data_IF_688135272992
#
_entry.id   IF_688135272992
#
_cell.length_a   1.000
_cell.length_b   1.000
_cell.length_c   1.000
_cell.angle_alpha   90.00
_cell.angle_beta   90.00
_cell.angle_gamma   90.00
#
_symmetry.space_group_name_H-M   'P 1'
#
loop_
_entity.id
_entity.type
_entity.pdbx_description
1 polymer ?
#
# COMPACT_ATOMS: atom_id res chain seq x y z
N UNK A 1 -5.49 20.13 -26.35
CA UNK A 1 -6.15 18.78 -25.37
C UNK A 1 -5.85 19.48 -24.32
N UNK A 2 -7.05 19.41 -23.45
CA UNK A 2 -7.57 20.48 -22.03
C UNK A 2 -6.70 19.63 -20.88
N UNK A 3 -5.95 20.42 -20.10
CA UNK A 3 -5.31 19.53 -19.01
C UNK A 3 -6.34 18.82 -17.66
N UNK A 4 -6.22 17.77 -18.15
CA UNK A 4 -7.05 16.49 -17.04
C UNK A 4 -6.93 16.73 -15.87
N UNK A 5 -5.63 17.29 -15.38
CA UNK A 5 -5.12 17.82 -13.89
C UNK A 5 -6.34 18.22 -13.02
N UNK A 6 -6.72 19.57 -13.90
CA UNK A 6 -8.19 20.37 -12.74
C UNK A 6 -9.10 19.17 -13.09
N UNK A 7 -9.52 18.81 -13.77
CA UNK A 7 -11.19 18.11 -13.78
C UNK A 7 -10.51 17.10 -12.80
N UNK A 8 -9.69 16.08 -13.01
CA UNK A 8 -9.59 15.24 -12.23
C UNK A 8 -9.62 15.53 -10.83
N UNK A 9 -8.82 16.46 -10.43
CA UNK A 9 -8.43 17.21 -8.60
C UNK A 9 -10.23 17.54 -8.30
N UNK A 10 -10.82 18.42 -9.18
CA UNK A 10 -12.66 18.31 -9.17
C UNK A 10 -13.58 17.37 -8.89
N UNK A 11 -13.24 16.37 -9.58
CA UNK A 11 -13.99 14.96 -9.65
C UNK A 11 -13.62 14.56 -7.71
N UNK A 12 -12.37 14.31 -7.58
CA UNK A 12 -11.75 14.45 -6.32
C UNK A 12 -12.05 14.70 -4.79
N UNK A 13 -12.25 15.84 -5.07
CA UNK A 13 -13.03 17.36 -4.08
C UNK A 13 -14.12 16.55 -3.92
N UNK A 14 -15.32 16.95 -4.96
CA UNK A 14 -16.52 16.30 -5.01
C UNK A 14 -16.82 14.93 -4.44
N UNK A 15 -16.23 14.10 -4.68
CA UNK A 15 -16.06 13.03 -4.29
C UNK A 15 -16.07 12.95 -2.59
N UNK A 16 -15.22 13.39 -2.16
CA UNK A 16 -14.58 13.64 -0.84
C UNK A 16 -15.47 14.48 0.20
N UNK A 17 -16.15 15.51 -0.47
CA UNK A 17 -17.01 16.48 -0.36
C UNK A 17 -18.18 15.52 0.63
N UNK A 18 -18.62 14.33 -0.24
CA UNK A 18 -19.59 13.93 -0.67
C UNK A 18 -19.32 12.35 0.73
N UNK A 19 -18.63 12.60 1.23
CA UNK A 19 -17.67 11.28 1.76
C UNK A 19 -17.56 11.70 3.24
N UNK A 20 -18.00 13.21 3.69
CA UNK A 20 -17.72 13.51 5.01
C UNK A 20 -19.11 13.28 5.48
N UNK A 21 -20.17 13.10 4.69
CA UNK A 21 -21.97 13.38 4.74
C UNK A 21 -22.43 11.97 4.70
N UNK A 22 -21.84 11.26 3.82
CA UNK A 22 -22.56 10.07 3.09
C UNK A 22 -21.39 8.49 3.51
N UNK A 23 -21.89 7.39 3.37
CA UNK A 23 -21.19 6.58 3.63
C UNK A 23 -20.26 6.65 2.06
N UNK A 24 -18.57 6.21 1.96
CA UNK A 24 -18.19 6.25 0.49
C UNK A 24 -18.73 5.28 -0.28
N UNK A 25 -19.54 3.92 -0.26
CA UNK A 25 -20.14 2.96 -0.79
C UNK A 25 -21.41 3.38 -1.16
N UNK A 26 -21.77 4.51 -0.30
CA UNK A 26 -23.37 4.71 -0.92
C UNK A 26 -23.25 5.90 -2.07
N UNK A 27 -22.37 6.59 -2.35
CA UNK A 27 -22.31 7.38 -2.95
C UNK A 27 -21.89 6.80 -4.71
N UNK A 28 -22.97 7.38 -5.41
CA UNK A 28 -22.87 7.04 -6.73
C UNK A 28 -22.48 7.93 -7.56
N UNK A 29 -21.84 7.34 -8.92
CA UNK A 29 -20.76 8.19 -9.79
C UNK A 29 -21.78 9.58 -10.34
N UNK A 30 -23.45 9.38 -10.45
CA UNK A 30 -23.90 10.26 -10.86
C UNK A 30 -24.03 11.27 -9.92
N UNK A 31 -23.94 10.85 -8.44
CA UNK A 31 -23.57 12.30 -7.19
C UNK A 31 -22.74 12.90 -7.36
N UNK A 32 -21.72 12.21 -7.60
CA UNK A 32 -20.49 12.95 -7.51
C UNK A 32 -19.84 13.98 -8.98
N UNK A 33 -20.63 13.24 -10.57
CA UNK A 33 -20.69 14.16 -11.14
C UNK A 33 -21.51 15.40 -11.02
N UNK A 34 -22.50 15.65 -10.37
CA UNK A 34 -23.59 16.69 -10.23
C UNK A 34 -22.69 17.62 -9.38
N UNK A 35 -22.18 16.99 -7.94
CA UNK A 35 -21.45 17.74 -6.97
C UNK A 35 -20.19 18.52 -7.98
N UNK A 36 -19.55 17.85 -8.85
CA UNK A 36 -18.40 18.21 -9.64
C UNK A 36 -19.07 19.05 -10.50
N UNK A 37 -19.92 19.34 -10.66
CA UNK A 37 -20.96 20.60 -11.95
C UNK A 37 -20.29 19.44 -13.39
N UNK A 38 -20.23 18.38 -13.31
CA UNK A 38 -20.02 17.79 -14.45
C UNK A 38 -20.96 17.12 -15.16
N UNK A 39 -21.04 16.49 -16.25
CA UNK A 39 -21.89 15.79 -17.31
C UNK A 39 -21.24 13.87 -16.25
N UNK A 40 -22.10 13.19 -16.50
CA UNK A 40 -21.90 11.92 -16.47
C UNK A 40 -21.08 11.10 -17.45
N UNK A 41 -21.04 11.88 -18.14
CA UNK A 41 -20.38 11.14 -19.75
C UNK A 41 -18.69 11.54 -19.17
N UNK A 42 -18.74 13.04 -19.32
CA UNK A 42 -16.94 14.14 -19.10
C UNK A 42 -16.68 13.00 -17.70
N UNK A 43 -17.46 13.08 -16.82
CA UNK A 43 -17.22 12.45 -15.48
C UNK A 43 -16.24 10.66 -15.72
N UNK A 44 -16.92 10.07 -16.44
CA UNK A 44 -16.56 8.97 -17.03
C UNK A 44 -15.03 8.67 -17.80
N UNK A 45 -15.28 9.66 -18.47
CA UNK A 45 -13.95 10.04 -19.42
C UNK A 45 -12.58 10.18 -18.36
N UNK A 46 -12.85 10.76 -17.22
CA UNK A 46 -11.77 11.16 -16.15
C UNK A 46 -11.36 10.36 -15.31
N UNK A 47 -12.83 9.36 -14.91
CA UNK A 47 -12.72 8.72 -13.43
C UNK A 47 -13.94 7.88 -13.75
N UNK A 48 -13.56 6.63 -14.56
CA UNK A 48 -14.66 5.30 -14.91
C UNK A 48 -15.21 4.82 -13.75
N UNK A 49 -14.61 4.82 -12.80
CA UNK A 49 -15.10 4.20 -11.40
C UNK A 49 -14.55 5.02 -9.83
N UNK A 50 -15.64 4.38 -8.89
CA UNK A 50 -15.06 5.13 -7.56
C UNK A 50 -13.26 4.72 -7.05
N UNK A 51 -13.49 3.49 -7.76
CA UNK A 51 -11.59 2.83 -7.36
C UNK A 51 -10.79 3.70 -8.51
N UNK A 52 -10.80 4.41 -9.99
CA UNK A 52 -10.06 5.40 -10.03
C UNK A 52 -9.67 6.16 -9.66
N UNK A 53 -10.86 7.05 -8.85
CA UNK A 53 -10.52 8.15 -8.43
C UNK A 53 -10.04 8.26 -7.00
N UNK A 54 -9.97 6.86 -6.09
CA UNK A 54 -8.95 6.43 -4.97
C UNK A 54 -7.91 5.90 -5.61
N UNK A 55 -7.64 5.41 -7.26
CA UNK A 55 -5.90 5.52 -7.56
C UNK A 55 -5.44 6.56 -7.93
N UNK A 56 -6.21 7.15 -8.80
CA UNK A 56 -5.31 8.62 -9.11
C UNK A 56 -5.04 9.45 -7.54
N UNK A 57 -5.92 9.50 -6.56
CA UNK A 57 -5.75 10.25 -4.90
C UNK A 57 -4.33 9.46 -4.34
N UNK A 58 -4.01 8.35 -4.38
CA UNK A 58 -3.14 7.73 -3.70
C UNK A 58 -1.32 7.86 -4.92
N UNK A 59 -1.58 8.18 -5.95
CA UNK A 59 -0.61 8.43 -6.81
C UNK A 59 0.09 9.91 -6.38
N UNK A 60 -1.23 10.90 -6.24
CA UNK A 60 -1.02 12.08 -5.60
C UNK A 60 -0.05 12.24 -4.33
N UNK A 61 -0.77 11.28 -3.30
CA UNK A 61 0.16 11.17 -2.14
C UNK A 61 0.72 10.83 -2.56
N UNK A 62 1.35 9.14 -3.12
CA UNK A 62 2.71 9.11 -3.62
C UNK A 62 3.72 9.90 -3.98
N UNK A 63 3.55 10.83 -4.96
CA UNK A 63 4.20 11.99 -5.48
C UNK A 63 4.91 12.69 -4.54
N UNK A 64 3.95 13.42 -3.59
CA UNK A 64 3.97 14.10 -2.40
C UNK A 64 4.69 13.43 -1.26
N UNK A 65 4.61 12.04 -1.13
CA UNK A 65 5.74 12.01 -0.20
C UNK A 65 7.47 11.32 -0.75
N UNK A 66 6.89 11.34 -2.34
CA UNK A 66 8.41 10.56 -2.51
C UNK A 66 9.07 12.55 -2.68
N UNK A 67 8.65 13.23 -3.13
CA UNK A 67 8.96 14.57 -3.69
C UNK A 67 9.74 15.57 -1.99
N UNK A 68 9.18 15.10 -0.62
CA UNK A 68 9.36 15.52 0.81
C UNK A 68 10.29 14.45 0.64
N UNK A 69 11.54 13.32 0.16
CA UNK A 69 12.45 12.78 0.73
C UNK A 69 13.72 13.27 -0.67
N UNK A 70 12.90 13.93 -2.45
CA UNK A 70 14.19 14.06 -2.90
C UNK A 70 15.51 14.56 -2.66
N UNK A 71 14.66 16.21 -1.59
CA UNK A 71 15.40 16.91 -1.15
C UNK A 71 16.40 17.22 0.31
N UNK A 72 15.59 15.86 1.11
CA UNK A 72 15.88 15.31 2.42
C UNK A 72 15.80 14.16 2.66
N UNK A 73 16.76 13.32 2.12
CA UNK A 73 16.68 11.51 2.32
C UNK A 73 16.48 11.12 3.36
N UNK A 74 15.93 10.27 3.49
CA UNK A 74 15.43 9.73 4.77
C UNK A 74 16.94 8.76 5.51
N UNK A 75 17.18 9.28 6.55
CA UNK A 75 18.52 8.67 7.46
C UNK A 75 18.12 7.20 8.27
N UNK A 76 19.47 6.46 8.44
CA UNK A 76 19.37 5.64 9.63
C UNK A 76 19.31 4.55 8.95
N UNK A 77 19.28 3.20 9.15
CA UNK A 77 18.91 1.93 8.57
C UNK A 77 17.56 1.80 8.05
N UNK A 78 17.68 0.46 7.41
CA UNK A 78 16.63 0.44 6.76
C UNK A 78 15.39 0.29 7.16
N UNK A 79 14.85 -0.06 8.43
CA UNK A 79 13.92 -0.01 9.55
C UNK A 79 13.38 1.70 9.75
N UNK A 80 14.28 2.31 10.00
CA UNK A 80 14.24 4.22 10.11
C UNK A 80 13.88 4.84 9.34
N UNK A 81 14.47 4.36 7.68
CA UNK A 81 14.02 4.91 6.49
C UNK A 81 12.51 4.67 6.09
N UNK A 82 12.04 3.80 6.51
CA UNK A 82 11.03 2.72 6.42
C UNK A 82 9.95 3.61 7.18
N UNK A 83 10.59 3.69 8.46
CA UNK A 83 9.49 4.22 9.46
C UNK A 83 9.15 5.88 8.97
N UNK A 84 10.02 6.47 8.58
CA UNK A 84 10.17 8.13 8.68
C UNK A 84 9.32 7.99 6.82
N UNK A 85 9.45 7.22 6.01
CA UNK A 85 9.06 7.73 4.77
C UNK A 85 7.33 6.99 4.77
N UNK A 86 7.04 5.90 5.88
CA UNK A 86 5.23 5.78 6.00
C UNK A 86 4.87 6.72 6.28
N UNK A 87 5.54 7.46 7.48
CA UNK A 87 4.58 8.62 8.76
C UNK A 87 4.58 9.39 8.10
N UNK A 88 5.60 9.80 6.95
CA UNK A 88 5.47 11.00 6.31
C UNK A 88 3.99 11.03 5.52
N UNK A 89 3.98 9.48 4.78
CA UNK A 89 2.66 9.39 4.13
C UNK A 89 1.55 9.74 4.95
N UNK A 90 1.85 9.26 6.20
CA UNK A 90 0.22 8.84 6.59
C UNK A 90 -0.29 10.45 7.14
N UNK A 91 1.57 11.18 7.27
CA UNK A 91 0.93 13.30 7.51
C UNK A 91 0.07 13.65 6.73
N UNK A 92 0.53 13.35 5.04
CA UNK A 92 0.13 13.67 3.95
C UNK A 92 -1.13 13.31 4.10
N UNK A 93 -1.61 12.18 4.33
CA UNK A 93 -2.87 11.59 4.40
C UNK A 93 -3.80 12.68 5.80
N UNK A 94 -3.30 13.09 6.37
CA UNK A 94 -3.89 13.28 7.82
C UNK A 94 -5.50 14.50 7.43
N UNK A 95 -5.22 15.28 6.35
CA UNK A 95 -6.57 15.87 5.78
C UNK A 95 -7.55 15.27 5.80
N UNK A 96 -7.10 13.67 5.09
CA UNK A 96 -8.50 12.73 3.97
C UNK A 96 -8.57 11.39 5.26
N UNK A 97 -8.05 11.87 6.52
CA UNK A 97 -8.22 10.47 7.54
C UNK A 97 -10.05 10.08 7.50
N UNK A 98 -10.60 10.66 7.80
CA UNK A 98 -12.39 10.70 7.64
C UNK A 98 -12.56 9.69 6.66
N UNK A 99 -12.48 9.87 5.16
CA UNK A 99 -12.79 9.24 3.82
C UNK A 99 -11.78 8.17 3.71
N UNK A 100 -10.67 8.13 4.53
CA UNK A 100 -9.52 6.82 4.15
C UNK A 100 -10.63 5.76 5.24
N UNK A 101 -11.01 6.34 6.53
CA UNK A 101 -11.59 5.17 7.25
C UNK A 101 -12.96 4.64 7.41
N UNK A 102 -13.64 5.08 6.06
CA UNK A 102 -15.26 5.19 5.39
C UNK A 102 -14.99 4.05 4.50
N UNK A 103 -13.80 4.47 3.32
CA UNK A 103 -13.25 3.39 2.69
C UNK A 103 -12.84 1.96 2.95
N UNK A 104 -12.14 1.76 4.54
CA UNK A 104 -11.60 0.67 4.83
C UNK A 104 -12.42 0.01 6.04
N UNK A 105 -13.70 0.74 6.02
CA UNK A 105 -14.74 0.01 6.59
C UNK A 105 -15.59 -1.18 6.27
N UNK A 106 -15.82 -0.85 4.82
CA UNK A 106 -16.13 -2.23 4.29
C UNK A 106 -15.28 -2.33 3.04
N UNK A 107 -14.33 -2.41 2.72
CA UNK A 107 -13.06 -2.75 1.84
C UNK A 107 -13.06 -4.35 2.53
N UNK A 108 -12.97 -4.51 3.76
CA UNK A 108 -12.84 -5.70 4.50
C UNK A 108 -14.47 -6.86 4.32
N UNK A 109 -15.87 -6.59 3.70
CA UNK A 109 -16.78 -6.90 3.31
C UNK A 109 -17.38 -7.29 1.65
N UNK A 110 -16.43 -6.48 0.95
CA UNK A 110 -16.59 -6.71 -0.53
C UNK A 110 -15.44 -7.22 -1.30
N UNK A 111 -15.01 -8.60 -1.98
CA UNK A 111 -14.76 -8.98 -2.26
C UNK A 111 -13.44 -8.06 -3.35
N UNK A 112 -14.12 -7.55 -4.58
CA UNK A 112 -13.77 -7.24 -5.73
C UNK A 112 -12.84 -5.75 -5.87
N UNK A 113 -13.67 -4.91 -4.61
CA UNK A 113 -12.75 -3.35 -4.22
C UNK A 113 -12.04 -3.52 -3.34
N UNK A 114 -11.69 -4.56 -2.24
CA UNK A 114 -10.89 -5.37 -1.60
C UNK A 114 -9.16 -5.47 -2.76
N UNK A 115 -9.83 -6.21 -3.89
CA UNK A 115 -8.75 -6.63 -4.64
C UNK A 115 -7.94 -5.16 -5.17
N UNK A 116 -8.91 -4.35 -6.12
CA UNK A 116 -8.80 -3.39 -6.44
C UNK A 116 -7.80 -2.15 -5.27
N UNK A 117 -8.05 -2.19 -4.38
CA UNK A 117 -7.42 -1.46 -3.14
C UNK A 117 -6.24 -1.83 -2.82
N UNK A 118 -6.28 -3.23 -2.87
CA UNK A 118 -4.79 -3.70 -2.63
C UNK A 118 -3.80 -3.80 -3.61
N UNK A 119 -4.27 -3.53 -5.04
CA UNK A 119 -3.61 -3.72 -5.87
C UNK A 119 -2.69 -2.02 -6.22
N UNK A 120 -3.95 -1.10 -5.84
CA UNK A 120 -2.89 0.33 -5.50
C UNK A 120 -2.50 0.56 -4.34
N UNK A 121 -2.21 -0.31 -3.27
CA UNK A 121 -1.67 -0.09 -2.17
C UNK A 121 -0.32 -0.89 -2.26
N UNK A 122 -0.28 -2.15 -3.54
CA UNK A 122 0.35 -2.57 -3.92
C UNK A 122 1.60 -1.68 -4.62
N UNK A 123 1.14 -0.72 -5.30
CA UNK A 123 2.22 0.32 -5.93
C UNK A 123 2.33 1.21 -5.37
N UNK A 124 1.32 1.78 -4.04
CA UNK A 124 2.16 2.90 -2.83
C UNK A 124 3.45 2.02 -2.03
N UNK A 125 2.85 0.46 -2.08
CA UNK A 125 4.33 -0.04 -1.30
C UNK A 125 5.82 -0.21 -1.99
N UNK A 126 5.78 -0.25 -3.15
CA UNK A 126 6.76 0.02 -4.29
C UNK A 126 7.57 1.41 -4.29
N UNK A 127 6.39 2.39 -4.02
CA UNK A 127 6.96 3.50 -3.83
C UNK A 127 7.39 4.37 -2.73
N UNK A 128 7.57 3.52 -1.40
CA UNK A 128 7.47 3.61 -0.28
C UNK A 128 8.85 3.02 0.06
N UNK A 129 9.05 2.09 -0.82
CA UNK A 129 10.29 1.06 -0.74
C UNK A 129 11.58 1.78 -1.79
N UNK A 130 11.14 2.30 -2.85
CA UNK A 130 12.08 3.56 -3.49
C UNK A 130 12.38 4.54 -2.69
N UNK A 131 11.33 5.46 -2.22
CA UNK A 131 11.77 6.54 -1.32
C UNK A 131 12.71 6.21 0.08
N UNK A 132 12.13 4.80 0.40
CA UNK A 132 13.35 4.81 1.64
C UNK A 132 14.66 4.18 1.19
N UNK A 133 14.81 3.67 -0.34
CA UNK A 133 16.22 3.58 -0.55
C UNK A 133 16.27 2.09 -0.03
N UNK A 134 15.68 1.37 0.13
CA UNK A 134 15.89 -0.18 0.48
C UNK A 134 15.74 -1.45 -0.18
N UNK A 135 15.70 -0.82 -1.14
CA UNK A 135 15.27 -2.14 -2.09
C UNK A 135 16.47 -3.34 -2.94
N UNK A 136 17.63 -2.20 -2.79
CA UNK A 136 18.77 -3.62 -2.98
C UNK A 136 19.60 -4.05 -1.38
N UNK A 137 18.80 -3.66 -0.46
CA UNK A 137 19.44 -4.19 0.97
C UNK A 137 19.13 -6.03 1.25
N UNK A 138 19.98 -6.21 2.01
CA UNK A 138 19.12 -7.45 2.74
C UNK A 138 18.26 -7.07 3.70
N UNK A 139 18.22 -6.19 4.42
CA UNK A 139 17.24 -6.11 4.98
C UNK A 139 15.75 -5.94 4.71
N UNK A 140 15.77 -5.52 3.12
CA UNK A 140 14.86 -5.89 2.47
C UNK A 140 14.05 -7.31 2.09
N UNK A 141 15.08 -7.77 1.85
CA UNK A 141 14.33 -9.60 2.49
C UNK A 141 13.86 -9.41 3.07
N UNK A 142 14.26 -9.19 4.15
CA UNK A 142 13.67 -9.10 5.52
C UNK A 142 12.53 -9.25 5.86
N UNK A 143 12.33 -7.67 5.12
CA UNK A 143 10.98 -7.23 5.07
C UNK A 143 9.53 -7.81 4.44
N UNK A 144 9.81 -8.39 3.11
CA UNK A 144 9.15 -8.82 1.65
C UNK A 144 8.14 -8.03 1.61
N UNK A 145 7.44 -7.93 0.30
CA UNK A 145 6.46 -7.10 -0.27
C UNK A 145 4.77 -7.25 0.62
N UNK A 146 4.46 -8.50 0.85
CA UNK A 146 3.65 -8.94 1.76
C UNK A 146 3.58 -8.65 3.16
N UNK A 147 5.09 -8.56 3.79
CA UNK A 147 4.95 -7.97 5.39
C UNK A 147 4.80 -6.99 5.25
N UNK A 148 5.27 -5.82 4.47
CA UNK A 148 5.31 -4.30 4.33
C UNK A 148 4.02 -3.91 4.04
N UNK A 149 3.12 -4.65 3.44
CA UNK A 149 1.77 -4.76 3.05
C UNK A 149 0.87 -4.65 3.92
N UNK A 150 1.58 -5.85 4.86
CA UNK A 150 0.53 -6.12 6.28
C UNK A 150 0.48 -4.89 7.30
N UNK A 151 1.56 -5.02 7.09
CA UNK A 151 2.24 -3.83 8.10
C UNK A 151 1.72 -2.39 8.39
N UNK A 152 1.62 -2.13 6.62
CA UNK A 152 1.15 -0.93 6.36
C UNK A 152 -0.29 -0.69 6.51
N UNK A 153 -1.36 -1.42 6.37
CA UNK A 153 -2.16 -1.91 6.53
C UNK A 153 -2.69 -1.89 8.35
N UNK A 154 -2.16 -2.69 8.78
CA UNK A 154 -2.38 -2.65 10.31
C UNK A 154 -2.15 -0.92 10.78
N UNK A 155 -1.11 -0.53 10.51
CA UNK A 155 -1.06 0.59 10.70
C UNK A 155 -2.14 2.13 10.10
N UNK A 156 -2.42 1.93 8.84
CA UNK A 156 -3.41 2.45 8.36
C UNK A 156 -4.77 2.45 9.36
N UNK A 157 -5.20 1.52 9.50
CA UNK A 157 -6.27 1.01 10.85
C UNK A 157 -6.31 0.97 12.00
N UNK A 158 -4.73 1.62 12.34
CA UNK A 158 -4.57 2.18 14.33
C UNK A 158 -4.79 4.27 13.73
N UNK A 159 -3.90 4.21 13.08
CA UNK A 159 -4.15 5.47 12.26
C UNK A 159 -5.52 5.84 11.91
N UNK A 160 -6.46 5.47 11.46
CA UNK A 160 -7.71 5.82 11.12
C UNK A 160 -8.53 6.68 12.56
N UNK A 161 -7.98 5.46 13.39
CA UNK A 161 -8.65 5.93 14.76
C UNK A 161 -7.66 6.85 16.13
N UNK A 162 -6.87 7.29 15.69
CA UNK A 162 -5.88 7.92 16.31
C UNK A 162 -6.08 9.14 16.22
N UNK A 163 -6.89 9.74 17.48
CA UNK A 163 -7.05 10.60 17.39
C UNK A 163 -5.69 12.03 17.87
N UNK A 164 -4.99 11.52 18.33
CA UNK A 164 -3.80 12.08 19.04
C UNK A 164 -3.32 12.72 17.84
N UNK A 165 -3.10 13.96 18.12
CA UNK A 165 -2.26 15.19 17.32
C UNK A 165 -0.82 14.81 16.78
N UNK A 166 -0.49 14.36 17.99
CA UNK A 166 1.28 13.32 17.85
C UNK A 166 1.32 12.05 17.27
N UNK A 167 -0.09 11.76 17.07
CA UNK A 167 0.46 10.09 16.30
C UNK A 167 1.39 9.22 16.91
N UNK A 168 1.13 9.25 18.41
CA UNK A 168 2.16 8.46 19.33
C UNK A 168 1.46 7.18 19.52
N UNK A 169 0.46 6.65 18.93
CA UNK A 169 -0.24 5.56 19.08
C UNK A 169 -0.11 4.71 17.69
N UNK A 170 -0.23 5.22 16.74
CA UNK A 170 0.47 5.62 14.72
C UNK A 170 1.68 4.85 14.98
N UNK A 171 3.16 5.96 15.41
CA UNK A 171 3.80 5.78 15.81
C UNK A 171 4.74 4.45 15.78
N UNK A 172 3.90 4.17 17.89
CA UNK A 172 4.10 2.80 18.29
C UNK A 172 3.66 1.68 17.35
N UNK A 173 2.66 1.39 16.37
CA UNK A 173 1.90 0.81 15.98
C UNK A 173 2.82 0.15 14.56
N UNK A 174 3.22 1.38 14.10
CA UNK A 174 4.23 1.55 13.14
C UNK A 174 5.41 0.41 13.14
N UNK A 175 6.27 1.60 14.33
CA UNK A 175 7.46 0.63 15.01
C UNK A 175 7.38 -1.15 15.12
N UNK A 176 6.46 -1.53 15.67
CA UNK A 176 6.19 -2.74 16.46
C UNK A 176 5.99 -3.73 14.80
N UNK A 177 5.01 -2.85 13.69
CA UNK A 177 4.61 -3.76 12.72
C UNK A 177 5.84 -4.01 11.85
N UNK A 178 6.62 -3.07 11.96
CA UNK A 178 7.63 -3.04 10.95
C UNK A 178 8.65 -4.45 11.78
N UNK A 179 8.81 -4.25 13.02
CA UNK A 179 10.01 -5.23 13.53
C UNK A 179 9.45 -6.72 13.41
N UNK A 180 7.73 -6.53 13.61
CA UNK A 180 7.32 -8.14 13.52
C UNK A 180 7.16 -8.25 11.80
N UNK A 181 7.21 -7.38 10.83
CA UNK A 181 7.62 -7.97 9.76
C UNK A 181 9.30 -8.46 9.46
N UNK A 182 10.14 -7.98 9.86
CA UNK A 182 10.88 -8.54 10.11
C UNK A 182 10.83 -10.23 10.66
N UNK A 183 11.28 -10.09 11.33
CA UNK A 183 10.84 -11.42 12.21
C UNK A 183 10.51 -12.56 11.81
N UNK A 184 9.10 -12.04 11.16
CA UNK A 184 8.50 -13.36 10.37
C UNK A 184 9.01 -13.83 9.17
N UNK A 185 9.80 -12.46 8.10
CA UNK A 185 10.37 -13.20 7.28
C UNK A 185 11.56 -13.48 7.11
N UNK A 186 12.33 -13.78 8.50
CA UNK A 186 13.45 -14.57 8.75
C UNK A 186 13.39 -15.86 9.24
N UNK A 187 12.01 -16.35 9.40
CA UNK A 187 11.68 -17.54 10.09
C UNK A 187 10.95 -17.97 8.93
N UNK A 188 10.39 -17.35 7.92
CA UNK A 188 9.93 -17.98 6.54
C UNK A 188 11.02 -18.19 5.86
N UNK A 189 12.12 -17.51 5.55
CA UNK A 189 13.13 -17.45 4.81
C UNK A 189 13.70 -18.79 4.90
N UNK A 190 14.01 -18.92 6.47
CA UNK A 190 14.56 -20.12 7.29
C UNK A 190 14.34 -21.32 7.05
N UNK A 191 12.44 -21.32 6.50
CA UNK A 191 11.86 -22.65 6.45
C UNK A 191 11.85 -22.52 4.69
N UNK A 192 12.01 -21.78 4.16
CA UNK A 192 12.55 -21.97 2.41
C UNK A 192 13.39 -22.65 2.17
N UNK A 193 14.29 -22.15 2.97
CA UNK A 193 15.68 -22.39 2.52
C UNK A 193 16.01 -24.03 3.00
N UNK A 194 15.47 -24.55 3.69
CA UNK A 194 15.61 -25.66 4.84
C UNK A 194 15.16 -26.69 3.42
N UNK A 195 13.70 -26.21 2.88
CA UNK A 195 12.82 -27.10 2.05
C UNK A 195 13.39 -26.79 0.76
N UNK A 196 14.15 -26.07 0.38
CA UNK A 196 15.06 -26.11 -1.32
C UNK A 196 16.23 -26.84 -0.83
N UNK A 197 16.44 -26.84 0.72
CA UNK A 197 17.87 -27.68 0.61
C UNK A 197 17.84 -29.37 0.48
N UNK A 198 16.34 -29.82 1.69
CA UNK A 198 15.86 -31.25 0.90
C UNK A 198 15.41 -31.37 -0.42
N UNK A 199 14.54 -30.21 -1.11
CA UNK A 199 14.41 -30.83 -2.57
C UNK A 199 15.67 -31.32 -3.15
N UNK A 200 16.70 -30.19 -2.88
CA UNK A 200 17.84 -30.59 -3.84
C UNK A 200 18.79 -31.48 -3.34
N UNK A 201 18.58 -32.15 -2.70
CA UNK A 201 19.20 -33.25 -1.67
C UNK A 201 18.08 -34.68 -2.05
N UNK A 202 16.82 -34.17 -1.99
CA UNK A 202 16.18 -35.56 -2.51
C UNK A 202 16.29 -35.73 -4.52
N UNK A 203 16.53 -34.34 -5.25
CA UNK A 203 16.80 -34.15 -6.37
C UNK A 203 17.91 -35.28 -7.11
N UNK A 204 19.31 -34.78 -6.31
CA UNK A 204 20.72 -35.41 -6.56
C UNK A 204 20.38 -37.07 -6.19
N UNK A 205 19.76 -37.28 -5.01
CA UNK A 205 19.98 -38.86 -4.80
C UNK A 205 18.62 -39.48 -6.01
N UNK A 206 17.77 -38.79 -6.31
CA UNK A 206 16.97 -39.62 -7.29
C UNK A 206 17.49 -39.46 -8.65
N UNK A 207 18.61 -38.32 -8.87
CA UNK A 207 19.40 -38.58 -10.32
C UNK A 207 20.51 -39.73 -10.40
N UNK A 208 21.30 -39.71 -8.97
CA UNK A 208 22.09 -41.31 -8.97
C UNK A 208 21.38 -42.39 -8.57
N UNK A 209 20.39 -42.81 -8.35
CA UNK A 209 19.47 -43.85 -8.42
C UNK A 209 19.32 -44.35 -9.80
N UNK A 210 18.97 -43.47 -10.96
CA UNK A 210 18.38 -43.65 -12.45
C UNK A 210 19.67 -43.48 -12.93
N UNK A 211 21.19 -42.69 -12.20
CA UNK A 211 21.99 -43.40 -13.36
C UNK A 211 22.80 -44.90 -12.99
N UNK A 212 22.51 -45.13 -12.22
CA UNK A 212 23.10 -46.45 -11.65
C UNK A 212 22.14 -47.31 -11.92
N UNK A 213 20.88 -47.37 -12.45
CA UNK A 213 20.10 -48.41 -13.21
C UNK A 213 20.01 -48.66 -14.39
N UNK A 214 20.92 -47.59 -15.03
CA UNK A 214 21.19 -47.51 -16.61
C UNK A 214 22.38 -48.04 -16.75
N UNK A 215 23.29 -48.84 -15.88
CA UNK A 215 24.73 -49.28 -15.82
C UNK A 215 24.56 -50.65 -15.99
N UNK A 216 23.07 -51.35 -15.17
CA UNK A 216 23.03 -52.52 -15.05
C UNK A 216 22.04 -53.31 -16.28
#
# INVERSE_FOLDING_TARGET
MEDARPTKLRIRQAAFALAERTDWHEISMAAIAGQAGLSLSLLMRHAPSKSSILQDFSRDIDEAMILSFEKYPAEGDAHDRLFDVILKRLEILQPYRGVIASVMRRARAEGVEAVRLLQSLSDSIGWIVSAARVEQEPAWQSFGRLGLMRAYLHVLSVWSKDDDPGLARTMAALDRSLRDSERFNRRASGIIEVASRVARTARAAAKQFFEERKKT
#
